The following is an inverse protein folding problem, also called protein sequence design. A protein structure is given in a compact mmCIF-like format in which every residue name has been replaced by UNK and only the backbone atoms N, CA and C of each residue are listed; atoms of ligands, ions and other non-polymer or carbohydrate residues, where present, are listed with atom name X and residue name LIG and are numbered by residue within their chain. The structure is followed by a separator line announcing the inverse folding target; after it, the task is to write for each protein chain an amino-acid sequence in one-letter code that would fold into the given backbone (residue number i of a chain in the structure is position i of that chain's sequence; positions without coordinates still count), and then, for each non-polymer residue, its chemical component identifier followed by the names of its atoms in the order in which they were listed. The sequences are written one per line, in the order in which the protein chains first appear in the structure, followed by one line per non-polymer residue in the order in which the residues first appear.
data_IF_961221506534
#
_entry.id   IF_961221506534
#
_cell.length_a   1.000
_cell.length_b   1.000
_cell.length_c   1.000
_cell.angle_alpha   90.00
_cell.angle_beta   90.00
_cell.angle_gamma   90.00
#
_symmetry.space_group_name_H-M   'P 1'
#
loop_
_entity.id
_entity.type
_entity.pdbx_description
1 polymer ?
#
# COMPACT_ATOMS: atom_id res chain seq x y z
N UNK A 1 22.77 7.78 14.13
CA UNK A 1 21.65 8.88 13.75
C UNK A 1 20.64 8.87 14.87
N UNK A 2 20.51 9.46 15.64
CA UNK A 2 19.57 10.02 17.05
C UNK A 2 18.59 10.48 16.04
N UNK A 3 17.28 9.50 15.91
CA UNK A 3 15.89 9.61 15.16
C UNK A 3 15.41 10.48 16.43
N UNK A 4 15.80 12.05 16.72
CA UNK A 4 14.83 13.04 18.03
C UNK A 4 12.95 12.87 16.97
N UNK A 5 12.42 12.21 17.99
CA UNK A 5 11.06 12.38 17.48
C UNK A 5 10.11 13.79 17.30
N UNK A 6 9.19 13.91 16.60
CA UNK A 6 8.78 15.20 16.56
C UNK A 6 7.97 15.67 17.55
N UNK A 7 7.61 16.51 18.48
CA UNK A 7 6.97 17.12 19.58
C UNK A 7 5.92 17.34 18.62
N UNK A 8 4.87 17.32 18.64
CA UNK A 8 3.72 17.90 18.32
C UNK A 8 2.72 18.82 19.02
N UNK A 9 2.70 20.09 18.76
CA UNK A 9 1.85 21.53 19.43
C UNK A 9 1.24 21.65 19.31
N UNK A 10 0.32 21.21 18.50
CA UNK A 10 -1.42 21.40 18.02
C UNK A 10 -2.03 20.18 17.43
N UNK A 11 -3.18 20.11 17.45
CA UNK A 11 -3.96 19.08 17.00
C UNK A 11 -4.29 19.02 15.67
N UNK A 12 -3.95 20.15 14.75
CA UNK A 12 -3.80 20.48 13.48
C UNK A 12 -2.79 19.66 12.67
N UNK A 13 -1.46 19.86 13.40
CA UNK A 13 -0.50 19.41 12.96
C UNK A 13 -0.34 17.50 12.67
N UNK A 14 -1.25 17.23 14.05
CA UNK A 14 -1.28 15.42 14.11
C UNK A 14 -2.08 15.34 12.66
N UNK A 15 -3.46 16.11 12.41
CA UNK A 15 -3.67 15.54 11.49
C UNK A 15 -3.31 15.96 10.16
N UNK A 16 -2.55 16.82 10.13
CA UNK A 16 -2.08 17.08 8.36
C UNK A 16 -1.13 16.02 8.44
N UNK A 17 -0.23 15.50 9.28
CA UNK A 17 0.73 14.20 9.20
C UNK A 17 -0.08 12.86 8.68
N UNK A 18 -1.09 12.85 9.71
CA UNK A 18 -2.06 11.87 8.99
C UNK A 18 -2.60 11.61 7.51
N UNK A 19 -3.20 13.08 7.15
CA UNK A 19 -3.13 12.94 5.76
C UNK A 19 -2.68 12.56 4.92
N UNK A 20 -1.58 13.36 5.24
CA UNK A 20 0.05 13.20 4.12
C UNK A 20 0.11 11.73 3.96
N UNK A 21 0.22 11.18 5.62
CA UNK A 21 0.77 10.01 5.59
C UNK A 21 -0.49 8.74 4.67
N UNK A 22 -2.14 9.08 4.80
CA UNK A 22 -3.01 8.51 4.15
C UNK A 22 -2.90 8.65 2.20
N UNK A 23 -2.86 9.33 2.01
CA UNK A 23 -2.81 10.12 0.92
C UNK A 23 -1.51 9.82 -0.12
N UNK A 24 -0.93 10.06 0.62
CA UNK A 24 1.13 10.08 0.32
C UNK A 24 1.01 8.45 0.22
N UNK A 25 0.55 7.45 1.05
CA UNK A 25 0.32 5.89 0.84
C UNK A 25 -0.14 5.49 -0.73
N UNK A 26 -1.27 5.89 -0.73
CA UNK A 26 -2.00 5.61 -2.20
C UNK A 26 -0.91 5.95 -3.41
N UNK A 27 -0.69 7.44 -3.34
CA UNK A 27 0.41 8.00 -4.11
C UNK A 27 1.60 7.14 -4.50
N UNK A 28 2.19 6.94 -3.59
CA UNK A 28 3.27 6.15 -3.65
C UNK A 28 3.30 4.75 -3.93
N UNK A 29 2.25 4.43 -3.80
CA UNK A 29 1.59 3.12 -3.78
C UNK A 29 1.11 2.98 -5.60
N UNK A 30 0.37 3.69 -5.37
CA UNK A 30 -0.27 3.74 -7.42
C UNK A 30 0.70 3.80 -8.11
N UNK A 31 2.07 4.84 -7.97
CA UNK A 31 2.91 5.02 -8.38
C UNK A 31 3.83 3.46 -8.95
N UNK A 32 4.22 3.01 -7.54
CA UNK A 32 4.97 2.14 -8.04
C UNK A 32 4.29 0.94 -8.44
N UNK A 33 3.07 0.41 -8.56
CA UNK A 33 2.09 -0.27 -9.16
C UNK A 33 2.26 0.03 -10.49
N UNK A 34 2.21 1.31 -10.95
CA UNK A 34 1.67 1.70 -12.24
C UNK A 34 3.17 1.86 -13.20
N UNK A 35 4.31 1.54 -12.98
CA UNK A 35 5.64 1.50 -12.79
C UNK A 35 5.59 -0.11 -13.08
N UNK A 36 5.46 -0.81 -12.30
CA UNK A 36 5.41 -2.09 -12.30
C UNK A 36 4.53 -2.75 -13.52
N UNK A 37 3.07 -2.50 -13.75
CA UNK A 37 2.45 -2.50 -14.78
C UNK A 37 2.82 -2.26 -16.22
N UNK A 38 3.44 -1.34 -16.24
CA UNK A 38 4.16 -0.57 -17.54
C UNK A 38 5.34 -1.02 -18.01
N UNK A 39 6.08 -1.83 -17.20
CA UNK A 39 7.40 -2.44 -17.50
C UNK A 39 7.12 -3.57 -17.36
N UNK A 40 6.13 -4.73 -17.23
CA UNK A 40 5.75 -5.69 -17.57
C UNK A 40 5.48 -6.22 -18.78
N UNK A 41 4.32 -4.96 -18.99
CA UNK A 41 3.23 -4.53 -20.47
C UNK A 41 4.12 -4.49 -21.80
N UNK A 42 5.73 -3.89 -21.22
CA UNK A 42 6.72 -3.91 -22.83
C UNK A 42 7.73 -4.61 -22.65
N UNK A 43 8.06 -5.67 -21.32
CA UNK A 43 9.38 -6.07 -21.95
C UNK A 43 8.77 -7.80 -20.86
N UNK A 44 9.40 -8.37 -22.00
CA UNK A 44 9.14 -9.74 -22.08
C UNK A 44 10.08 -10.29 -20.93
N UNK A 45 9.52 -10.23 -19.33
CA UNK A 45 10.78 -10.44 -18.31
C UNK A 45 10.56 -11.85 -18.17
N UNK A 46 11.95 -12.26 -17.66
CA UNK A 46 12.16 -13.89 -16.91
C UNK A 46 11.21 -13.85 -15.74
N UNK A 47 10.63 -15.41 -15.53
CA UNK A 47 9.63 -15.29 -13.59
C UNK A 47 10.70 -15.43 -12.73
N UNK A 48 11.54 -14.70 -12.64
CA UNK A 48 12.57 -14.70 -11.49
C UNK A 48 12.65 -12.85 -11.32
N UNK A 49 13.21 -12.59 -12.37
CA UNK A 49 12.49 -11.05 -12.33
C UNK A 49 11.32 -10.49 -12.19
N UNK A 50 10.22 -10.82 -12.83
CA UNK A 50 8.93 -10.97 -12.21
C UNK A 50 8.44 -10.75 -10.78
N UNK A 51 8.78 -11.51 -9.97
CA UNK A 51 8.47 -11.74 -8.45
C UNK A 51 9.23 -11.23 -8.23
N UNK A 52 10.57 -10.67 -8.58
CA UNK A 52 11.52 -9.56 -7.40
C UNK A 52 10.77 -8.06 -7.62
N UNK A 53 10.18 -8.00 -8.95
CA UNK A 53 9.05 -6.51 -8.90
C UNK A 53 8.27 -6.47 -8.46
N UNK A 54 7.44 -7.48 -7.81
CA UNK A 54 6.15 -7.38 -7.51
C UNK A 54 5.99 -7.82 -6.06
N UNK A 55 7.81 -8.23 -5.35
CA UNK A 55 7.77 -8.05 -4.41
C UNK A 55 8.42 -6.67 -3.66
N UNK A 56 9.17 -6.14 -4.22
CA UNK A 56 9.84 -4.96 -3.90
C UNK A 56 8.75 -4.09 -3.09
N UNK A 57 7.75 -3.68 -4.02
CA UNK A 57 6.89 -2.78 -3.48
C UNK A 57 6.53 -3.25 -2.34
N UNK A 58 6.40 -4.22 -1.91
CA UNK A 58 6.01 -4.55 -0.32
C UNK A 58 6.75 -4.56 0.74
N UNK A 59 8.17 -4.87 0.29
CA UNK A 59 9.29 -4.41 1.30
C UNK A 59 9.39 -3.12 1.26
N UNK A 60 9.46 -2.31 0.67
CA UNK A 60 9.62 -0.77 0.47
C UNK A 60 8.39 -0.24 1.24
N UNK A 61 7.09 -0.49 1.73
CA UNK A 61 6.14 -0.47 2.04
C UNK A 61 6.31 -0.70 3.73
N UNK A 62 6.82 -2.21 4.34
CA UNK A 62 7.25 -2.46 5.50
C UNK A 62 8.60 -1.65 6.29
N UNK A 63 9.40 -1.33 5.09
CA UNK A 63 10.78 -0.55 5.84
C UNK A 63 9.75 0.54 5.80
N UNK A 64 8.95 1.48 5.09
CA UNK A 64 8.62 3.04 5.06
C UNK A 64 7.65 2.89 6.32
N UNK A 65 6.95 2.22 6.82
CA UNK A 65 6.17 1.87 8.03
C UNK A 65 7.05 2.09 8.94
N UNK A 66 8.44 1.27 9.28
CA UNK A 66 9.00 1.29 10.49
C UNK A 66 9.92 2.00 10.47
N UNK A 67 9.80 3.00 9.66
CA UNK A 67 11.12 3.84 9.27
C UNK A 67 9.71 5.37 9.76
N UNK A 68 9.31 5.54 9.17
CA UNK A 68 7.91 6.53 9.94
C UNK A 68 7.57 6.40 10.91
N UNK A 69 7.37 5.51 11.68
CA UNK A 69 6.71 4.72 12.92
C UNK A 69 8.14 5.30 14.05
N UNK A 70 9.28 5.38 13.68
CA UNK A 70 10.14 5.76 14.71
C UNK A 70 10.20 7.36 14.39
N UNK A 71 10.15 7.89 13.22
CA UNK A 71 10.54 8.96 13.18
C UNK A 71 9.08 10.75 12.98
N UNK A 72 7.72 10.11 12.60
CA UNK A 72 6.66 10.72 12.30
C UNK A 72 5.40 9.36 12.38
N UNK A 73 4.98 9.09 13.79
CA UNK A 73 4.08 7.93 13.93
C UNK A 73 2.85 8.46 13.41
N UNK A 74 2.24 9.74 13.22
CA UNK A 74 0.90 9.98 12.97
C UNK A 74 1.08 9.78 10.92
N UNK A 75 2.38 10.31 10.49
CA UNK A 75 2.07 9.44 9.00
C UNK A 75 2.10 8.04 8.77
N UNK A 76 3.00 7.21 9.82
CA UNK A 76 2.66 5.64 9.66
C UNK A 76 1.49 5.31 9.97
N UNK A 77 0.47 6.00 11.35
CA UNK A 77 -1.06 5.92 11.15
C UNK A 77 -1.45 5.71 9.98
N UNK A 78 -1.87 7.05 9.53
CA UNK A 78 -2.39 7.36 8.27
C UNK A 78 -2.23 6.56 7.02
N UNK A 79 -0.54 5.81 7.16
CA UNK A 79 -0.52 4.94 5.97
C UNK A 79 -1.35 3.68 6.21
N UNK A 80 -0.83 3.08 7.39
CA UNK A 80 -1.86 2.11 7.87
C UNK A 80 -3.43 1.97 8.05
N UNK A 81 -3.62 3.05 7.98
CA UNK A 81 -5.63 2.98 7.79
C UNK A 81 -5.52 2.61 6.21
N UNK A 82 -5.07 3.48 5.40
CA UNK A 82 -4.91 3.47 3.92
C UNK A 82 -4.89 1.95 3.71
N UNK A 83 -3.51 1.22 4.23
CA UNK A 83 -3.85 0.01 4.13
C UNK A 83 -4.82 -1.13 4.52
N UNK A 84 -5.25 -0.76 5.62
CA UNK A 84 -6.49 -1.42 6.10
C UNK A 84 -7.66 -1.44 5.37
N UNK A 85 -7.77 -0.11 4.97
CA UNK A 85 -9.01 -0.23 3.84
C UNK A 85 -8.98 -0.43 2.49
N UNK A 86 -7.86 -1.28 2.00
CA UNK A 86 -7.49 -1.46 0.68
C UNK A 86 -7.60 -2.77 0.77
N UNK A 87 -7.35 -3.57 2.18
CA UNK A 87 -7.36 -4.41 2.34
C UNK A 87 -8.44 -5.89 2.48
N UNK A 88 -9.65 -4.38 3.01
CA UNK A 88 -11.31 -4.94 3.42
C UNK A 88 -11.65 -4.90 1.86
N UNK A 89 -11.39 -3.75 1.01
CA UNK A 89 -11.80 -3.62 0.29
C UNK A 89 -11.72 -4.77 -1.02
N UNK A 90 -10.31 -5.13 -0.86
CA UNK A 90 -9.68 -6.35 -1.85
C UNK A 90 -10.47 -7.85 -1.39
N UNK A 91 -10.79 -7.97 0.03
CA UNK A 91 -11.70 -8.74 0.18
C UNK A 91 -12.69 -8.87 -0.12
N UNK A 92 -13.63 -7.79 0.09
CA UNK A 92 -15.19 -7.73 -0.11
C UNK A 92 -15.23 -7.90 -2.01
N UNK A 93 -14.35 -7.62 -2.68
CA UNK A 93 -14.03 -7.56 -4.08
C UNK A 93 -13.81 -9.39 -4.64
N UNK A 94 -13.24 -9.63 -3.64
CA UNK A 94 -12.65 -11.16 -3.74
C UNK A 94 -13.94 -12.12 -3.43
N UNK A 95 -14.45 -12.11 -2.49
CA UNK A 95 -15.96 -12.81 -1.76
C UNK A 95 -16.93 -12.92 -3.11
N UNK A 96 -17.15 -11.13 -3.83
CA UNK A 96 -17.93 -11.07 -4.66
C UNK A 96 -17.59 -12.25 -5.86
N UNK A 97 -16.23 -12.00 -6.71
CA UNK A 97 -15.52 -12.52 -7.55
C UNK A 97 -15.93 -13.91 -7.27
N UNK A 98 -15.48 -14.12 -6.13
CA UNK A 98 -15.84 -16.16 -5.79
C UNK A 98 -17.06 -16.59 -5.91
N UNK A 99 -17.83 -15.81 -5.77
CA UNK A 99 -19.60 -15.82 -5.97
C UNK A 99 -20.21 -15.85 -7.61
N UNK A 100 -19.86 -14.73 -7.88
CA UNK A 100 -19.78 -14.48 -9.44
C UNK A 100 -19.67 -16.37 -10.38
N UNK A 101 -18.60 -16.64 -10.35
CA UNK A 101 -17.37 -17.59 -10.79
C UNK A 101 -18.00 -19.20 -10.12
N UNK A 102 -18.40 -19.30 -8.74
CA UNK A 102 -19.43 -20.27 -8.23
C UNK A 102 -20.83 -20.24 -8.96
N UNK A 103 -21.17 -19.40 -9.14
CA UNK A 103 -22.95 -19.53 -9.98
C UNK A 103 -22.83 -19.55 -11.59
N UNK A 104 -21.45 -19.12 -11.95
CA UNK A 104 -21.43 -18.89 -13.87
C UNK A 104 -20.88 -20.60 -13.73
N UNK A 105 -19.95 -21.14 -12.64
CA UNK A 105 -20.21 -22.99 -13.36
C UNK A 105 -21.22 -23.77 -12.91
N UNK A 106 -22.03 -23.23 -11.65
CA UNK A 106 -22.86 -24.28 -11.66
C UNK A 106 -24.36 -24.53 -12.36
N UNK A 107 -23.96 -23.56 -13.76
CA UNK A 107 -25.44 -23.63 -14.65
C UNK A 107 -25.13 -24.88 -16.20
N UNK A 108 -24.67 -25.44 -15.53
CA UNK A 108 -24.15 -27.19 -16.19
C UNK A 108 -24.84 -28.02 -15.43
#
# INVERSE_FOLDING_TARGET
MNFTRKAYTTRNEKILDFVIGFLGWFLLNGLLYAGVIGITSTVTMSDSIGIILLTLPLLINIGLLIFLGFWRRWIALGALVAFALLLLAALVIGILVYAICFSSGSSI
#
